data_IF_198163477673
#
_entry.id   IF_198163477673
#
_cell.length_a   1.000
_cell.length_b   1.000
_cell.length_c   1.000
_cell.angle_alpha   90.00
_cell.angle_beta   90.00
_cell.angle_gamma   90.00
#
_symmetry.space_group_name_H-M   'P 1'
#
loop_
_entity.id
_entity.type
_entity.pdbx_description
1 polymer ?
#
# COMPACT_ATOMS: atom_id res chain seq x y z
N UNK A 1 -13.61 24.90 -13.25
CA UNK A 1 -14.18 22.90 -13.47
C UNK A 1 -13.23 22.23 -12.51
N UNK A 2 -13.73 20.99 -11.85
CA UNK A 2 -13.49 19.82 -11.45
C UNK A 2 -12.67 19.08 -12.17
N UNK A 3 -11.74 19.00 -11.60
CA UNK A 3 -10.84 17.78 -12.06
C UNK A 3 -10.72 16.35 -11.54
N UNK A 4 -10.55 17.08 -10.28
CA UNK A 4 -10.82 15.24 -9.54
C UNK A 4 -10.55 15.16 -8.44
N UNK A 5 -9.95 14.40 -7.54
CA UNK A 5 -10.30 14.01 -5.57
C UNK A 5 -8.07 13.50 -5.94
N UNK A 6 -7.43 13.83 -4.26
CA UNK A 6 -6.65 13.54 -4.21
C UNK A 6 -6.62 12.48 -2.61
N UNK A 7 -6.43 11.64 -2.92
CA UNK A 7 -6.53 10.74 -1.22
C UNK A 7 -4.92 9.99 -1.02
N UNK A 8 -4.80 9.60 0.00
CA UNK A 8 -3.49 8.96 0.48
C UNK A 8 -4.15 7.78 0.27
N UNK A 9 -3.14 6.52 0.74
CA UNK A 9 -3.23 4.86 0.62
C UNK A 9 -4.77 4.18 1.14
N UNK A 10 -5.15 5.03 2.04
CA UNK A 10 -6.32 4.68 2.89
C UNK A 10 -7.66 5.08 2.23
N UNK A 11 -7.32 5.77 0.92
CA UNK A 11 -8.75 6.53 0.52
C UNK A 11 -8.97 7.67 1.08
N UNK A 12 -8.20 8.16 1.94
CA UNK A 12 -8.79 9.25 2.87
C UNK A 12 -8.37 10.64 2.54
N UNK A 13 -9.53 11.33 2.10
CA UNK A 13 -9.47 12.74 1.26
C UNK A 13 -7.86 13.74 2.11
N UNK A 14 -7.05 14.02 0.86
CA UNK A 14 -5.55 14.73 1.07
C UNK A 14 -6.21 16.51 1.09
N UNK A 15 -6.34 17.36 2.08
CA UNK A 15 -6.53 18.85 1.80
C UNK A 15 -4.97 19.46 1.61
N UNK A 16 -5.00 20.63 1.03
CA UNK A 16 -4.37 20.85 0.82
C UNK A 16 -2.92 20.90 -0.01
N UNK A 17 -3.29 20.12 -0.37
CA UNK A 17 -2.10 19.61 -1.54
C UNK A 17 -1.60 20.69 -2.80
N UNK A 18 -0.68 20.59 -3.35
CA UNK A 18 0.20 21.49 -3.87
C UNK A 18 -0.26 20.72 -4.99
N UNK A 19 -0.82 21.29 -6.27
CA UNK A 19 -1.20 21.12 -7.58
C UNK A 19 -0.61 22.05 -8.65
N UNK A 20 0.24 21.10 -9.40
CA UNK A 20 0.88 22.35 -10.78
C UNK A 20 0.73 21.37 -11.46
N UNK A 21 -0.22 22.14 -12.91
CA UNK A 21 0.17 21.63 -13.58
C UNK A 21 0.45 22.62 -14.73
N UNK A 22 1.26 21.96 -15.94
CA UNK A 22 2.06 22.32 -17.09
C UNK A 22 1.81 22.03 -18.24
N UNK A 23 1.96 22.51 -19.12
CA UNK A 23 2.07 22.33 -20.16
C UNK A 23 3.67 23.07 -21.06
N UNK A 24 3.40 23.23 -22.84
CA UNK A 24 4.23 24.37 -23.38
C UNK A 24 3.99 25.35 -23.33
N UNK A 25 2.35 25.76 -22.86
CA UNK A 25 2.04 27.65 -23.02
C UNK A 25 1.49 27.40 -21.63
N UNK A 26 1.06 26.99 -20.39
CA UNK A 26 0.13 27.28 -19.85
C UNK A 26 1.00 26.67 -18.59
N UNK A 27 1.12 26.80 -17.51
CA UNK A 27 1.77 27.07 -15.89
C UNK A 27 0.26 27.53 -15.10
N UNK A 28 -0.54 26.55 -13.82
CA UNK A 28 -1.23 26.75 -13.12
C UNK A 28 -0.99 26.17 -12.20
N UNK A 29 -1.09 26.47 -10.76
CA UNK A 29 -0.63 26.19 -9.68
C UNK A 29 -2.03 26.22 -9.20
N UNK A 30 -3.20 25.37 -8.14
CA UNK A 30 -4.40 24.95 -7.34
C UNK A 30 -3.91 24.42 -6.11
N UNK A 31 -4.50 24.06 -5.11
CA UNK A 31 -4.71 23.38 -3.58
C UNK A 31 -5.80 22.72 -3.74
N UNK A 32 -5.67 21.47 -3.37
CA UNK A 32 -6.86 20.27 -2.82
C UNK A 32 -7.79 21.35 -1.76
N UNK A 33 -8.96 20.95 -2.11
CA UNK A 33 -9.88 21.28 -0.57
C UNK A 33 -10.02 20.60 0.51
N UNK A 34 -10.37 20.42 1.16
CA UNK A 34 -10.78 19.62 2.52
C UNK A 34 -11.40 18.30 2.14
N UNK A 35 -12.34 17.97 1.14
CA UNK A 35 -12.80 16.93 0.87
C UNK A 35 -11.67 16.01 -0.80
N UNK A 36 -10.57 16.71 -0.39
CA UNK A 36 -9.42 16.71 -1.53
C UNK A 36 -10.02 16.76 -3.06
N UNK A 37 -11.28 17.67 -3.08
CA UNK A 37 -10.74 18.21 -4.01
C UNK A 37 -10.50 19.26 -5.16
N UNK A 38 -9.68 18.69 -6.13
CA UNK A 38 -9.16 19.79 -7.27
C UNK A 38 -9.55 20.49 -8.30
N UNK A 39 -9.97 21.71 -8.43
CA UNK A 39 -9.74 22.81 -9.07
C UNK A 39 -9.35 23.24 -9.98
N UNK A 40 -9.19 23.96 -11.27
CA UNK A 40 -8.65 24.38 -11.67
C UNK A 40 -9.14 24.83 -13.23
N UNK A 41 -9.13 26.30 -13.24
CA UNK A 41 -9.63 26.70 -14.90
C UNK A 41 -8.52 26.81 -15.87
N UNK A 42 -8.40 26.19 -16.27
CA UNK A 42 -7.59 25.61 -17.92
C UNK A 42 -7.94 25.56 -18.75
N UNK A 43 -7.20 25.81 -20.26
CA UNK A 43 -7.36 25.77 -21.55
C UNK A 43 -7.61 23.66 -21.87
N UNK A 44 -8.20 23.61 -22.82
CA UNK A 44 -8.62 21.94 -23.22
C UNK A 44 -6.73 21.64 -23.61
N UNK A 45 -6.33 20.43 -23.19
CA UNK A 45 -5.04 20.00 -23.41
C UNK A 45 -4.23 19.34 -22.44
N UNK A 46 -2.99 18.39 -22.76
CA UNK A 46 -2.61 17.85 -22.41
C UNK A 46 -1.57 18.54 -21.52
N UNK A 47 -2.14 17.63 -19.90
CA UNK A 47 -0.68 18.42 -18.87
C UNK A 47 -0.25 17.67 -18.16
N UNK A 48 1.12 17.83 -17.92
CA UNK A 48 1.65 17.21 -16.90
C UNK A 48 1.33 17.78 -15.28
N UNK A 49 0.80 17.04 -14.67
CA UNK A 49 0.38 17.04 -13.38
C UNK A 49 1.32 16.68 -12.72
N UNK A 50 1.64 17.73 -11.15
CA UNK A 50 2.85 17.22 -10.25
C UNK A 50 1.97 17.64 -9.10
N UNK A 51 1.44 16.92 -8.20
CA UNK A 51 1.23 16.90 -6.37
C UNK A 51 2.54 16.83 -5.61
N UNK A 52 2.26 17.97 -4.77
CA UNK A 52 3.04 17.47 -3.61
C UNK A 52 2.38 17.82 -2.09
N UNK A 53 2.49 17.19 -0.93
CA UNK A 53 2.31 16.93 -0.24
C UNK A 53 3.60 17.02 1.43
N UNK A 54 3.68 17.78 2.30
CA UNK A 54 4.15 17.26 3.24
C UNK A 54 4.17 16.28 3.98
N UNK A 55 5.17 14.89 4.32
CA UNK A 55 4.60 13.91 4.43
C UNK A 55 3.99 12.82 3.63
N UNK A 56 4.30 13.16 2.52
CA UNK A 56 3.81 12.35 1.39
C UNK A 56 5.16 12.31 0.79
N UNK A 57 5.13 10.91 -0.61
CA UNK A 57 5.71 11.08 -2.10
C UNK A 57 5.10 12.20 -3.27
N UNK A 58 5.65 12.47 -3.66
CA UNK A 58 5.50 13.06 -4.89
C UNK A 58 4.72 12.56 -6.03
N UNK A 59 4.26 13.22 -6.67
CA UNK A 59 3.61 12.45 -7.59
C UNK A 59 3.49 12.93 -9.07
N UNK A 60 3.52 12.62 -10.60
CA UNK A 60 3.55 13.25 -11.51
C UNK A 60 3.16 12.06 -12.22
N UNK A 61 1.55 12.36 -12.89
CA UNK A 61 1.12 12.43 -13.86
C UNK A 61 0.68 12.85 -14.87
N UNK A 62 -0.20 12.06 -16.58
CA UNK A 62 -0.34 12.93 -17.40
C UNK A 62 -1.89 12.72 -17.28
N UNK A 63 -2.66 14.19 -17.46
CA UNK A 63 -3.99 14.32 -17.54
C UNK A 63 -4.30 15.13 -18.89
N UNK A 64 -5.24 14.53 -19.27
CA UNK A 64 -6.09 15.38 -20.62
C UNK A 64 -7.24 16.45 -20.22
N UNK A 65 -7.74 17.67 -20.43
CA UNK A 65 -8.34 18.66 -19.52
C UNK A 65 -9.05 19.14 -20.75
N UNK A 66 -10.32 18.95 -20.38
CA UNK A 66 -11.16 18.91 -19.46
C UNK A 66 -11.20 16.56 -19.55
N UNK A 67 -10.96 16.34 -18.08
CA UNK A 67 -10.72 15.00 -17.93
C UNK A 67 -12.52 14.58 -17.94
N UNK A 68 -12.51 13.61 -18.76
CA UNK A 68 -14.09 12.59 -19.56
C UNK A 68 -14.82 12.67 -17.71
N UNK A 69 -14.01 12.41 -17.08
CA UNK A 69 -14.77 11.95 -15.54
C UNK A 69 -13.62 12.72 -14.80
N UNK A 70 -13.75 13.09 -13.28
CA UNK A 70 -13.09 13.34 -12.05
C UNK A 70 -12.21 12.20 -11.57
N UNK A 71 -10.82 12.98 -11.71
CA UNK A 71 -9.61 11.68 -11.25
C UNK A 71 -9.51 11.25 -10.50
N UNK A 72 -8.87 9.86 -9.85
CA UNK A 72 -9.17 9.67 -8.67
C UNK A 72 -7.56 9.65 -8.20
N UNK A 73 -6.64 10.69 -8.02
CA UNK A 73 -5.14 10.91 -7.68
C UNK A 73 -5.21 10.11 -6.12
N UNK A 74 -3.84 9.44 -5.74
CA UNK A 74 -3.08 8.68 -4.93
C UNK A 74 -2.15 9.16 -4.43
N UNK A 75 -2.03 10.08 -3.15
CA UNK A 75 -0.37 9.60 -2.42
C UNK A 75 -0.18 8.66 -1.67
N UNK A 76 1.13 8.54 -1.62
CA UNK A 76 1.44 7.25 -0.75
C UNK A 76 1.91 8.24 0.49
N UNK A 77 1.56 8.57 1.79
CA UNK A 77 2.82 8.48 3.05
C UNK A 77 4.04 8.47 3.14
N UNK A 78 5.14 8.67 3.73
CA UNK A 78 5.92 8.77 3.67
C UNK A 78 6.54 7.21 4.84
N UNK A 79 5.70 6.75 5.11
CA UNK A 79 5.46 5.87 6.58
C UNK A 79 6.45 4.75 5.74
N UNK A 80 6.76 3.98 6.73
CA UNK A 80 8.06 2.88 6.33
C UNK A 80 7.04 1.40 6.77
N UNK A 81 6.66 1.14 5.27
CA UNK A 81 5.48 -0.27 4.88
C UNK A 81 5.82 -1.02 4.15
N UNK A 82 5.67 -2.89 4.45
CA UNK A 82 6.11 -3.55 3.61
C UNK A 82 5.26 -4.92 3.55
N UNK A 83 6.01 -5.62 2.24
CA UNK A 83 5.02 -6.95 2.37
C UNK A 83 5.88 -8.23 1.88
N UNK A 84 5.46 -9.55 2.14
CA UNK A 84 5.75 -10.55 1.95
C UNK A 84 5.58 -11.04 0.05
N UNK A 85 6.06 -10.85 -0.94
CA UNK A 85 5.31 -11.31 -2.03
C UNK A 85 6.10 -12.80 -2.89
N UNK A 86 5.58 -14.18 -3.07
CA UNK A 86 4.14 -14.87 -2.01
C UNK A 86 4.29 -14.24 -0.54
N UNK A 87 3.26 -14.30 0.11
CA UNK A 87 3.27 -14.51 1.62
C UNK A 87 3.09 -15.82 2.41
N UNK A 88 3.00 -16.73 1.27
CA UNK A 88 2.87 -17.91 2.07
C UNK A 88 3.80 -18.99 0.81
N UNK A 89 4.77 -19.54 1.45
CA UNK A 89 5.58 -20.74 0.87
C UNK A 89 6.09 -21.61 1.15
N UNK A 90 6.50 -22.63 0.75
CA UNK A 90 7.13 -23.79 0.95
C UNK A 90 8.29 -23.36 1.86
N UNK A 91 8.98 -24.38 2.73
CA UNK A 91 10.52 -24.41 3.24
C UNK A 91 11.50 -24.42 1.93
N UNK A 92 12.45 -23.40 2.45
CA UNK A 92 13.64 -23.37 0.78
C UNK A 92 13.15 -22.58 -0.58
N UNK A 93 11.85 -22.72 -0.06
CA UNK A 93 11.19 -21.56 -1.63
C UNK A 93 11.58 -20.07 -1.41
N UNK A 94 11.42 -19.07 -2.00
CA UNK A 94 11.98 -17.70 -2.19
C UNK A 94 10.72 -16.47 -2.39
N UNK A 95 10.50 -15.49 -1.52
CA UNK A 95 9.63 -14.72 -1.75
C UNK A 95 10.15 -13.36 -1.72
N UNK A 96 9.81 -12.64 -2.50
CA UNK A 96 10.20 -11.03 -1.95
C UNK A 96 9.51 -10.38 -1.05
N UNK A 97 10.79 -9.53 -0.56
CA UNK A 97 10.05 -8.27 0.51
C UNK A 97 10.47 -6.93 -0.92
N UNK A 98 8.93 -6.46 -0.50
CA UNK A 98 8.48 -5.17 -0.94
C UNK A 98 8.24 -4.18 -0.14
N UNK A 99 9.45 -3.27 -0.05
CA UNK A 99 8.96 -1.84 1.23
C UNK A 99 9.14 -0.32 0.69
N UNK A 100 8.35 0.10 1.00
CA UNK A 100 8.30 1.64 0.76
C UNK A 100 9.32 2.56 2.00
N UNK A 101 10.10 3.08 1.56
CA UNK A 101 10.71 3.60 2.93
C UNK A 101 11.66 4.72 2.23
N UNK A 102 11.28 6.07 3.00
CA UNK A 102 11.98 6.79 2.73
C UNK A 102 13.31 7.37 2.59
N UNK A 103 13.87 6.35 3.50
CA UNK A 103 15.29 6.47 3.84
C UNK A 103 16.15 5.18 4.11
N UNK A 104 17.39 4.97 4.26
CA UNK A 104 17.98 3.48 4.68
C UNK A 104 17.28 2.58 5.80
N UNK A 105 17.18 1.20 5.31
CA UNK A 105 16.34 0.43 6.54
C UNK A 105 17.26 -0.48 6.43
N UNK A 106 16.69 -1.22 7.79
CA UNK A 106 17.34 -2.42 8.30
C UNK A 106 16.46 -3.81 8.11
N UNK A 107 16.59 -4.82 7.99
CA UNK A 107 15.72 -5.96 7.57
C UNK A 107 16.40 -6.69 8.43
N UNK A 108 15.69 -7.06 9.94
CA UNK A 108 15.51 -8.55 10.32
C UNK A 108 14.60 -9.80 10.50
N UNK A 109 14.71 -10.94 10.51
CA UNK A 109 14.01 -12.38 10.09
C UNK A 109 14.00 -12.34 11.85
N UNK A 110 12.75 -12.64 12.08
CA UNK A 110 11.95 -13.38 13.34
C UNK A 110 11.43 -14.69 13.22
N UNK A 111 10.68 -15.29 14.07
CA UNK A 111 9.92 -16.30 13.92
C UNK A 111 9.33 -15.93 15.12
N UNK A 112 7.36 -16.22 14.82
CA UNK A 112 6.87 -16.19 15.81
C UNK A 112 6.39 -17.32 16.82
N UNK A 113 6.36 -17.23 17.97
CA UNK A 113 5.96 -17.80 18.54
C UNK A 113 5.79 -18.22 20.01
N UNK A 114 6.01 -18.94 21.33
CA UNK A 114 5.70 -17.98 22.49
C UNK A 114 6.97 -16.87 22.32
N UNK A 115 7.80 -16.95 22.31
CA UNK A 115 8.56 -15.61 22.17
C UNK A 115 8.82 -15.23 20.61
N UNK A 116 9.09 -14.28 20.89
CA UNK A 116 9.66 -13.56 19.43
C UNK A 116 11.00 -13.95 19.53
N UNK A 117 11.77 -15.05 18.45
CA UNK A 117 12.87 -16.06 18.09
C UNK A 117 13.37 -14.94 17.27
N UNK A 118 14.36 -14.16 17.00
CA UNK A 118 15.63 -13.88 16.27
C UNK A 118 15.95 -14.58 15.86
N UNK A 119 16.38 -14.87 13.78
CA UNK A 119 16.84 -15.68 13.14
C UNK A 119 17.74 -15.43 12.83
N UNK A 120 17.90 -14.22 12.07
CA UNK A 120 19.05 -13.21 10.98
C UNK A 120 18.95 -12.09 11.02
N UNK A 121 19.76 -11.08 10.81
CA UNK A 121 20.06 -9.91 10.35
C UNK A 121 19.63 -10.30 8.09
N UNK A 122 18.98 -9.89 7.83
CA UNK A 122 18.78 -9.80 6.14
C UNK A 122 20.29 -8.90 5.83
N UNK A 123 19.88 -7.51 5.92
CA UNK A 123 21.15 -6.51 5.85
C UNK A 123 20.35 -5.07 5.83
N UNK A 124 20.76 -4.14 5.03
CA UNK A 124 20.49 -2.67 5.39
C UNK A 124 19.79 -2.48 3.30
N UNK A 125 19.14 -1.84 3.16
CA UNK A 125 18.68 -1.18 1.91
C UNK A 125 18.51 -0.19 2.09
N UNK A 126 18.95 0.85 0.80
CA UNK A 126 18.68 2.18 1.01
C UNK A 126 18.26 2.52 -0.63
N UNK A 127 17.64 1.35 -1.52
CA UNK A 127 17.38 1.73 -3.15
C UNK A 127 16.19 2.46 -3.46
N UNK A 128 15.53 2.45 -2.15
CA UNK A 128 13.85 2.86 -1.91
C UNK A 128 13.70 4.50 -1.76
N UNK A 129 14.19 5.18 -2.29
CA UNK A 129 14.11 6.73 -1.81
C UNK A 129 12.94 7.01 -2.34
N UNK A 130 12.78 9.21 -2.22
CA UNK A 130 10.96 9.38 -2.16
C UNK A 130 11.33 9.24 -3.76
N UNK A 131 12.40 9.66 -4.71
CA UNK A 131 12.11 9.35 -5.99
C UNK A 131 11.82 8.57 -6.80
N UNK A 132 12.43 7.44 -5.88
CA UNK A 132 11.63 5.89 -6.62
C UNK A 132 10.47 5.33 -6.46
N UNK A 133 9.81 5.84 -5.60
CA UNK A 133 8.45 5.73 -4.83
C UNK A 133 7.52 6.28 -5.66
N UNK A 134 7.90 7.60 -5.74
CA UNK A 134 6.64 8.82 -5.89
C UNK A 134 6.10 8.79 -7.51
N UNK A 135 6.41 8.02 -7.86
CA UNK A 135 5.73 7.64 -9.71
C UNK A 135 4.89 6.03 -9.60
N UNK A 136 5.47 5.54 -8.49
CA UNK A 136 4.72 3.83 -9.08
C UNK A 136 3.23 3.76 -8.53
N UNK A 137 2.73 4.82 -7.33
CA UNK A 137 1.95 4.46 -6.58
C UNK A 137 0.22 4.84 -7.83
N UNK A 138 -0.23 3.39 -7.87
CA UNK A 138 -1.56 3.37 -9.28
C UNK A 138 -2.60 4.64 -8.79
N UNK A 139 -3.19 5.33 -9.41
CA UNK A 139 -4.49 5.72 -9.37
C UNK A 139 -5.89 4.85 -8.75
N UNK A 140 -6.77 5.13 -8.40
CA UNK A 140 -8.33 4.93 -8.55
C UNK A 140 -8.21 3.50 -7.26
N UNK A 141 -8.94 2.74 -7.71
CA UNK A 141 -9.18 1.62 -6.82
C UNK A 141 -7.49 0.37 -7.23
N UNK A 142 -6.72 0.15 -6.41
CA UNK A 142 -5.35 -0.94 -6.36
C UNK A 142 -5.52 -1.48 -5.54
N UNK A 143 -6.54 -2.30 -4.91
CA UNK A 143 -6.96 -2.95 -3.78
C UNK A 143 -6.97 -4.32 -4.48
N UNK A 144 -7.72 -4.49 -5.51
CA UNK A 144 -7.24 -5.44 -6.54
C UNK A 144 -6.20 -5.93 -7.20
N UNK A 145 -5.46 -5.31 -7.90
CA UNK A 145 -4.60 -5.34 -8.38
C UNK A 145 -3.23 -5.37 -7.43
N UNK A 146 -3.14 -4.95 -6.95
CA UNK A 146 -2.11 -4.38 -5.60
C UNK A 146 -1.41 -3.74 -6.04
N UNK A 147 -0.24 -3.20 -4.92
CA UNK A 147 1.04 -2.23 -5.80
C UNK A 147 2.20 -2.97 -5.85
N UNK A 148 2.91 -2.21 -6.25
CA UNK A 148 4.40 -2.48 -6.39
C UNK A 148 5.00 -1.06 -6.04
N UNK A 149 5.58 -1.32 -4.64
CA UNK A 149 6.62 0.08 -4.29
C UNK A 149 7.96 0.48 -5.52
N UNK A 150 8.47 -0.38 -6.24
CA UNK A 150 10.19 0.25 -6.40
C UNK A 150 9.44 -1.57 -7.81
N UNK A 151 9.08 -1.29 -8.94
CA UNK A 151 9.32 -1.86 -10.03
C UNK A 151 10.20 -2.02 -10.65
N UNK A 152 11.48 -0.76 -10.89
CA UNK A 152 12.57 -0.62 -11.51
C UNK A 152 13.57 -1.64 -10.69
N UNK A 153 13.62 -1.30 -8.95
CA UNK A 153 14.38 -1.87 -8.46
C UNK A 153 14.32 -3.11 -8.30
N UNK A 154 12.96 -4.04 -7.78
CA UNK A 154 12.72 -5.45 -7.94
C UNK A 154 12.83 -5.86 -9.19
N UNK A 155 13.47 -5.25 -10.68
CA UNK A 155 13.37 -6.13 -12.07
C UNK A 155 15.08 -5.97 -12.05
N UNK A 156 16.01 -4.87 -10.99
CA UNK A 156 17.10 -4.68 -11.86
C UNK A 156 18.18 -5.94 -10.71
N UNK A 157 18.95 -6.72 -11.63
CA UNK A 157 19.36 -8.09 -11.49
C UNK A 157 20.73 -7.57 -10.01
N UNK A 158 20.73 -6.47 -9.67
CA UNK A 158 21.85 -6.26 -8.73
C UNK A 158 20.85 -5.66 -7.52
N UNK A 159 19.63 -5.40 -7.28
CA UNK A 159 18.97 -5.80 -6.70
C UNK A 159 18.11 -7.14 -5.79
N UNK A 160 18.69 -7.86 -5.10
CA UNK A 160 18.26 -8.98 -4.84
C UNK A 160 17.25 -9.01 -3.08
N UNK A 161 16.37 -8.82 -3.75
CA UNK A 161 14.98 -8.38 -2.82
C UNK A 161 14.16 -10.03 -2.72
N UNK A 162 14.93 -11.13 -2.40
CA UNK A 162 14.43 -12.23 -2.08
C UNK A 162 15.33 -12.93 -0.66
N UNK A 163 14.30 -13.64 -0.13
CA UNK A 163 14.75 -14.33 1.02
C UNK A 163 13.99 -15.93 0.33
N UNK A 164 14.94 -16.55 1.10
CA UNK A 164 14.74 -17.79 1.10
C UNK A 164 14.17 -18.56 2.15
N UNK A 165 12.81 -19.05 2.52
CA UNK A 165 12.12 -19.81 3.52
C UNK A 165 13.24 -20.64 4.11
N UNK A 166 12.77 -20.38 5.69
CA UNK A 166 13.83 -21.58 6.62
C UNK A 166 13.90 -23.05 6.16
N UNK A 167 14.37 -23.47 6.88
CA UNK A 167 13.77 -25.31 6.80
C UNK A 167 12.38 -25.35 7.66
N UNK A 168 12.69 -24.89 8.88
CA UNK A 168 11.30 -24.85 9.95
C UNK A 168 10.56 -24.04 9.22
N UNK A 169 9.16 -24.79 9.60
CA UNK A 169 7.82 -24.61 9.21
C UNK A 169 7.26 -23.47 10.53
N UNK A 170 6.79 -22.21 10.15
CA UNK A 170 5.83 -21.28 11.06
C UNK A 170 5.44 -20.10 10.79
N UNK A 171 4.95 -19.30 11.66
CA UNK A 171 4.70 -17.97 11.29
C UNK A 171 6.08 -17.13 11.36
N UNK A 172 6.79 -16.47 10.50
CA UNK A 172 7.84 -16.02 10.18
C UNK A 172 7.15 -14.18 10.19
N UNK A 173 8.03 -12.90 10.88
CA UNK A 173 7.76 -12.00 10.15
C UNK A 173 9.09 -11.15 10.01
N UNK A 174 9.33 -10.27 8.87
CA UNK A 174 10.22 -9.16 8.67
C UNK A 174 10.06 -8.25 9.74
N UNK A 175 10.94 -7.52 9.55
CA UNK A 175 11.07 -6.31 11.08
C UNK A 175 12.13 -5.75 10.23
N UNK A 176 11.04 -3.88 9.71
CA UNK A 176 11.82 -3.26 9.37
C UNK A 176 12.09 -1.64 10.02
N UNK A 177 13.46 -1.60 10.16
CA UNK A 177 13.83 -0.54 10.67
C UNK A 177 14.66 0.60 10.18
N UNK A 178 14.18 1.79 10.49
CA UNK A 178 14.87 2.57 9.42
C UNK A 178 16.06 3.10 11.03
N UNK A 179 16.86 4.15 9.78
CA UNK A 179 17.68 5.26 10.90
C UNK A 179 16.85 6.15 11.48
N UNK A 180 15.94 6.58 11.18
CA UNK A 180 15.31 7.33 12.13
C UNK A 180 14.60 7.09 13.77
N UNK A 181 14.45 5.64 13.25
CA UNK A 181 13.83 4.65 14.84
C UNK A 181 12.50 4.16 14.01
N UNK A 182 11.51 4.58 12.66
CA UNK A 182 10.42 4.14 12.76
C UNK A 182 10.47 2.71 11.88
N UNK A 183 9.82 2.26 12.54
CA UNK A 183 9.77 0.49 12.18
C UNK A 183 8.14 0.04 11.71
N UNK A 184 8.16 -1.23 11.15
CA UNK A 184 7.65 -1.80 10.66
C UNK A 184 7.34 -3.44 10.41
N UNK A 185 6.54 -4.68 10.73
CA UNK A 185 6.65 -5.45 10.68
C UNK A 185 5.13 -5.99 9.63
N UNK A 186 5.94 -7.13 9.08
CA UNK A 186 4.79 -7.94 7.70
C UNK A 186 4.64 -9.29 7.62
N UNK A 187 3.91 -10.24 8.05
CA UNK A 187 3.96 -11.53 8.38
C UNK A 187 4.62 -12.23 7.07
N UNK A 188 5.62 -13.55 7.23
CA UNK A 188 5.61 -14.59 6.02
C UNK A 188 5.06 -15.70 6.64
N UNK A 189 4.67 -16.34 5.96
CA UNK A 189 3.96 -18.01 6.51
C UNK A 189 4.56 -19.13 5.39
N UNK A 190 5.76 -19.99 6.75
CA UNK A 190 6.52 -20.86 5.86
C UNK A 190 5.68 -22.05 6.40
N UNK A 191 5.27 -23.02 4.78
CA UNK A 191 4.84 -24.43 5.40
C UNK A 191 5.75 -25.10 5.22
N UNK A 192 5.28 -26.45 6.05
CA UNK A 192 6.62 -27.67 5.72
C UNK A 192 6.62 -28.17 4.16
N UNK A 193 8.17 -28.34 3.98
CA UNK A 193 8.06 -28.78 2.48
C UNK A 193 7.96 -30.90 2.83
N UNK A 194 7.90 -30.86 3.59
CA UNK A 194 7.07 -32.21 4.06
C UNK A 194 6.19 -32.38 5.33
N UNK A 195 5.08 -33.11 5.23
CA UNK A 195 4.15 -32.57 7.24
C UNK A 195 5.07 -33.96 7.51
N UNK A 196 5.90 -33.81 8.90
CA UNK A 196 6.11 -34.25 9.85
C UNK A 196 5.70 -34.35 11.17
N UNK A 197 4.49 -33.57 11.21
CA UNK A 197 3.42 -33.36 12.55
C UNK A 197 1.89 -33.85 12.92
N UNK A 198 1.98 -34.29 13.40
CA UNK A 198 0.55 -35.02 13.73
C UNK A 198 -1.14 -33.37 13.69
N UNK A 199 -0.41 -32.00 14.05
CA UNK A 199 -1.01 -31.40 14.12
C UNK A 199 -0.30 -30.32 13.57
N UNK A 200 -1.82 -29.59 12.53
CA UNK A 200 -1.76 -28.33 11.49
C UNK A 200 -2.04 -27.05 12.06
N UNK A 201 -0.90 -26.01 12.28
CA UNK A 201 -2.44 -25.01 12.20
C UNK A 201 -1.95 -24.03 11.16
N UNK A 202 -3.05 -23.60 10.24
CA UNK A 202 -3.72 -23.18 9.99
C UNK A 202 -3.63 -21.65 9.82
N UNK A 203 -3.09 -20.79 9.04
CA UNK A 203 -2.61 -19.04 9.57
C UNK A 203 -4.03 -18.66 8.62
N UNK A 204 -4.54 -17.93 9.27
CA UNK A 204 -5.68 -17.20 8.36
C UNK A 204 -5.56 -16.05 7.99
N UNK A 205 -4.61 -16.28 7.12
CA UNK A 205 -4.13 -15.02 6.17
C UNK A 205 -5.81 -14.49 4.96
N UNK A 206 -6.44 -15.17 5.13
CA UNK A 206 -7.83 -14.53 4.04
C UNK A 206 -8.26 -13.76 5.43
N UNK A 207 -8.38 -13.89 6.78
CA UNK A 207 -9.11 -12.93 7.28
C UNK A 207 -8.23 -11.70 7.48
N UNK A 208 -6.95 -11.71 7.85
CA UNK A 208 -6.13 -10.71 7.87
C UNK A 208 -6.45 -9.68 6.48
N UNK A 209 -6.24 -10.32 5.16
CA UNK A 209 -6.28 -10.00 4.20
C UNK A 209 -8.20 -9.05 3.82
N UNK A 210 -9.15 -9.71 4.44
CA UNK A 210 -10.26 -9.17 4.58
C UNK A 210 -10.36 -8.15 5.64
N UNK A 211 -9.77 -7.74 6.57
CA UNK A 211 -10.16 -6.60 7.48
C UNK A 211 -8.86 -5.81 6.91
N UNK A 212 -7.89 -5.92 6.09
CA UNK A 212 -6.87 -5.01 4.95
C UNK A 212 -7.33 -3.65 4.56
N UNK A 213 -7.12 -2.54 5.34
CA UNK A 213 -8.31 -1.77 4.02
C UNK A 213 -7.06 -1.03 3.58
N UNK A 214 -5.86 -1.23 3.41
CA UNK A 214 -4.72 -0.77 2.40
C UNK A 214 -4.87 -0.39 1.14
N UNK A 215 -5.24 0.62 0.67
CA UNK A 215 -5.70 0.90 -0.91
C UNK A 215 -7.07 1.25 -0.71
N UNK A 216 -7.93 1.89 0.74
CA UNK A 216 -9.52 2.08 0.82
C UNK A 216 -10.32 1.00 1.00
N UNK A 217 -10.46 -0.15 0.67
CA UNK A 217 -11.46 -1.20 0.87
C UNK A 217 -10.86 -2.36 1.25
N UNK A 218 -12.04 -2.90 2.35
CA UNK A 218 -11.48 -4.21 2.55
C UNK A 218 -13.26 -5.07 2.66
N UNK A 219 -13.06 -6.19 3.35
CA UNK A 219 -14.50 -6.50 3.30
C UNK A 219 -15.50 -6.11 4.31
N UNK A 220 -14.74 -5.18 4.79
CA UNK A 220 -15.80 -4.27 6.02
C UNK A 220 -16.27 -3.04 5.85
N UNK A 221 -14.65 -2.33 4.98
CA UNK A 221 -14.77 -1.08 4.37
C UNK A 221 -14.99 -1.18 2.99
N UNK A 222 -16.09 -0.03 2.64
CA UNK A 222 -16.19 -0.31 0.92
C UNK A 222 -16.29 -1.39 0.32
N UNK A 223 -17.08 -2.63 0.59
CA UNK A 223 -16.72 -4.11 -0.05
C UNK A 223 -16.94 -4.29 -1.30
N UNK A 224 -18.19 -3.13 -2.13
CA UNK A 224 -17.91 -3.69 -3.32
C UNK A 224 -16.64 -2.60 -4.33
N UNK A 225 -16.80 -1.81 -4.01
CA UNK A 225 -15.97 -0.54 -4.79
C UNK A 225 -15.94 0.73 -3.63
N UNK A 226 -14.81 1.33 -4.45
CA UNK A 226 -14.47 3.04 -3.63
C UNK A 226 -15.80 3.72 -3.94
N UNK A 227 -15.85 4.95 -3.13
CA UNK A 227 -16.96 5.64 -3.41
C UNK A 227 -16.22 6.47 -4.36
N UNK A 228 -17.35 7.66 -5.26
CA UNK A 228 -17.33 8.06 -6.14
C UNK A 228 -16.04 9.44 -5.50
N UNK A 229 -16.11 9.88 -4.25
CA UNK A 229 -15.50 10.55 -3.50
C UNK A 229 -14.18 10.17 -2.39
N UNK A 230 -13.03 10.50 -1.72
CA UNK A 230 -12.45 9.85 -0.91
C UNK A 230 -13.21 10.25 0.41
N UNK A 231 -13.24 9.80 1.07
CA UNK A 231 -13.75 9.83 2.76
C UNK A 231 -12.99 10.60 3.60
N UNK A 232 -13.45 11.64 3.64
CA UNK A 232 -13.04 13.20 4.84
C UNK A 232 -12.80 12.36 6.41
N UNK A 233 -13.44 11.33 6.74
CA UNK A 233 -12.76 11.49 8.00
C UNK A 233 -12.11 9.65 7.76
N UNK A 234 -11.34 10.06 8.55
CA UNK A 234 -10.07 9.10 8.99
C UNK A 234 -10.88 7.74 9.62
N UNK A 235 -11.35 7.49 10.27
CA UNK A 235 -12.65 6.80 10.54
C UNK A 235 -13.12 6.18 9.89
N UNK A 236 -12.56 5.61 9.07
CA UNK A 236 -13.06 4.62 7.74
C UNK A 236 -13.92 3.48 8.61
N UNK A 237 -13.63 3.10 9.88
CA UNK A 237 -14.40 1.52 10.79
C UNK A 237 -15.84 2.23 11.00
N UNK A 238 -16.01 3.94 11.32
CA UNK A 238 -17.74 4.54 11.26
C UNK A 238 -18.55 3.85 9.99
N UNK A 239 -17.95 3.88 8.84
CA UNK A 239 -19.00 3.78 7.76
C UNK A 239 -19.41 2.30 7.59
N UNK A 240 -18.24 1.23 8.69
CA UNK A 240 -19.20 -0.19 9.14
C UNK A 240 -20.43 -0.15 9.50
N UNK A 241 -20.63 0.85 10.80
CA UNK A 241 -21.52 1.23 11.47
C UNK A 241 -22.81 2.39 10.86
N UNK A 242 -22.70 2.91 10.01
CA UNK A 242 -23.54 3.94 9.73
C UNK A 242 -24.07 3.93 8.45
N UNK A 243 -23.12 2.78 7.71
CA UNK A 243 -23.79 2.51 6.16
C UNK A 243 -24.78 1.00 6.24
N UNK A 244 -25.16 1.17 5.06
CA UNK A 244 -26.06 -0.55 5.30
C UNK A 244 -24.76 -1.74 5.68
N UNK A 245 -25.30 -2.66 6.46
CA UNK A 245 -24.58 -3.52 7.08
C UNK A 245 -23.89 -4.53 6.19
N UNK A 246 -22.73 -4.79 6.44
CA UNK A 246 -21.85 -5.88 5.41
C UNK A 246 -22.73 -7.15 5.36
N UNK A 247 -23.32 -7.52 6.38
CA UNK A 247 -24.19 -8.92 6.82
C UNK A 247 -25.36 -8.98 5.74
N UNK A 248 -25.56 -7.52 4.88
CA UNK A 248 -26.42 -7.75 4.03
C UNK A 248 -26.34 -8.39 3.02
N UNK A 249 -24.69 -7.96 2.71
CA UNK A 249 -24.39 -8.28 1.10
C UNK A 249 -24.47 -9.66 0.75
N UNK A 250 -24.83 -10.41 -0.38
CA UNK A 250 -24.86 -11.87 -1.18
C UNK A 250 -23.21 -11.47 -1.38
N UNK A 251 -22.56 -12.95 -0.93
CA UNK A 251 -20.81 -13.17 -1.26
C UNK A 251 -20.76 -12.97 -2.74
N UNK A 252 -21.49 -12.46 -3.93
CA UNK A 252 -21.03 -12.00 -5.40
C UNK A 252 -20.71 -10.21 -4.87
N UNK A 253 -21.52 -10.07 -4.12
CA UNK A 253 -20.91 -8.56 -4.43
C UNK A 253 -19.61 -8.01 -3.73
N UNK A 254 -19.31 -8.88 -3.09
CA UNK A 254 -17.63 -8.42 -2.63
C UNK A 254 -17.00 -8.40 -3.41
N UNK A 255 -16.37 -7.15 -3.56
CA UNK A 255 -15.06 -7.13 -4.89
C UNK A 255 -13.95 -7.32 -4.39
N UNK A 256 -13.20 -8.49 -5.26
CA UNK A 256 -11.72 -9.19 -5.24
C UNK A 256 -10.75 -8.33 -4.10
N UNK A 257 -10.11 -8.94 -3.49
CA UNK A 257 -8.85 -7.86 -2.28
C UNK A 257 -7.44 -9.29 -2.76
N UNK A 258 -6.55 -8.05 -3.49
CA UNK A 258 -5.16 -8.94 -3.82
C UNK A 258 -4.88 -9.03 -2.22
N UNK A 259 -3.88 -9.75 -2.03
CA UNK A 259 -2.79 -10.17 -1.01
C UNK A 259 -1.51 -9.09 -1.64
N UNK A 260 -1.39 -8.66 -3.02
CA UNK A 260 -0.21 -7.81 -2.93
C UNK A 260 -0.38 -6.45 -2.73
N UNK A 261 -0.31 -6.02 -1.22
CA UNK A 261 -0.71 -5.10 -1.17
C UNK A 261 -0.09 -5.25 0.87
N UNK A 262 0.35 -4.17 0.91
CA UNK A 262 1.11 -4.19 3.12
C UNK A 262 -0.09 -4.20 3.39
N UNK A 263 -0.14 -5.30 4.76
CA UNK A 263 -1.23 -5.67 5.95
C UNK A 263 -1.45 -4.18 7.11
N UNK A 264 -1.75 -3.44 7.26
CA UNK A 264 -1.11 -2.35 7.94
C UNK A 264 -1.63 -2.64 9.22
N UNK A 265 -2.70 -3.71 9.42
CA UNK A 265 -3.61 -4.30 10.74
C UNK A 265 -3.06 -5.52 11.40
N UNK A 266 -1.75 -6.23 10.52
CA UNK A 266 -1.26 -7.02 11.13
C UNK A 266 -0.02 -7.06 11.76
N UNK A 267 0.53 -5.61 11.75
CA UNK A 267 1.86 -5.20 12.24
C UNK A 267 2.29 -5.47 13.52
N UNK A 268 3.00 -6.10 14.07
CA UNK A 268 3.51 -6.51 14.89
C UNK A 268 4.33 -5.34 15.77
N UNK A 269 3.76 -4.96 16.86
CA UNK A 269 4.85 -3.79 17.82
C UNK A 269 6.04 -4.37 18.18
N UNK A 270 7.09 -3.48 18.20
CA UNK A 270 8.11 -3.73 18.73
C UNK A 270 8.59 -4.08 19.72
#
# INVERSE_FOLDING_TARGET
MLIGYVSDERYIAQHDVAVLFENEQDHYESRSLANGAIYADLNPGLYQLTLRKEGYSSKRVKITIPPDQPVSLRLLSNKLVGYMWPKCVQSGEKSEFRVHATEAYRIDLFRYGWDKHHIKNIGWFDEHGPLATSQITPDGDYTQTGIKFNNQGYTNPHHRQYIVAPEQSGLYYLHTKTMSGEFFSFPWIVAPAQTQSRVAVLASNINWNAYNNFGGRSNYIHPRQLPAQPTVNARQDLARYTSDSHMEFAHEDYAPLSFDRPEIINHIPE
#
